data_IF_403529389386
#
_entry.id   IF_403529389386
#
_cell.length_a   1.000
_cell.length_b   1.000
_cell.length_c   1.000
_cell.angle_alpha   90.00
_cell.angle_beta   90.00
_cell.angle_gamma   90.00
#
_symmetry.space_group_name_H-M   'P 1'
#
loop_
_entity.id
_entity.type
_entity.pdbx_description
1 polymer ?
#
# COMPACT_ATOMS: atom_id res chain seq x y z
N UNK A 1 3.22 12.99 14.69
CA UNK A 1 4.13 13.40 14.42
C UNK A 1 5.01 12.26 15.16
N UNK A 2 4.80 11.52 16.29
CA UNK A 2 5.54 10.49 17.28
C UNK A 2 5.89 9.01 16.53
N UNK A 3 4.54 8.99 15.75
CA UNK A 3 4.04 7.48 15.14
C UNK A 3 5.01 8.06 13.48
N UNK A 4 4.89 8.85 12.92
CA UNK A 4 5.90 8.45 12.06
C UNK A 4 7.35 8.96 11.88
N UNK A 5 7.37 9.70 13.26
CA UNK A 5 8.57 9.19 13.25
C UNK A 5 9.40 7.81 13.35
N UNK A 6 8.42 7.35 14.08
CA UNK A 6 8.55 5.64 13.94
C UNK A 6 8.67 4.87 12.70
N UNK A 7 7.97 5.12 11.69
CA UNK A 7 7.35 4.75 10.81
C UNK A 7 8.34 4.99 9.36
N UNK A 8 9.15 5.98 9.84
CA UNK A 8 10.04 6.64 9.15
C UNK A 8 11.86 5.64 9.59
N UNK A 9 11.91 5.63 10.69
CA UNK A 9 12.55 4.91 11.36
C UNK A 9 13.02 3.08 10.81
N UNK A 10 11.55 2.83 10.64
CA UNK A 10 11.05 1.36 9.53
C UNK A 10 11.39 1.10 8.79
N UNK A 11 11.10 2.40 8.15
CA UNK A 11 11.44 2.79 6.61
C UNK A 11 13.23 2.24 6.13
N UNK A 12 13.79 3.14 7.18
CA UNK A 12 15.18 3.20 6.83
C UNK A 12 15.90 1.51 7.30
N UNK A 13 15.12 0.99 8.12
CA UNK A 13 15.35 -0.10 8.43
C UNK A 13 15.03 -1.56 7.53
N UNK A 14 13.93 -1.32 6.90
CA UNK A 14 13.40 -2.11 5.84
C UNK A 14 14.77 -1.87 4.95
N UNK A 15 15.10 -0.90 4.35
CA UNK A 15 16.27 -0.59 3.47
C UNK A 15 17.76 -1.20 3.69
N UNK A 16 18.14 -0.91 4.83
CA UNK A 16 19.64 -1.06 5.73
C UNK A 16 19.38 -2.45 6.00
N UNK A 17 18.61 -3.30 6.12
CA UNK A 17 18.42 -4.79 6.31
C UNK A 17 18.44 -5.41 5.03
N UNK A 18 18.12 -5.18 3.97
CA UNK A 18 17.96 -5.74 2.05
C UNK A 18 17.31 -6.89 2.60
N UNK A 19 15.98 -5.97 3.88
CA UNK A 19 14.53 -7.02 3.69
C UNK A 19 13.70 -6.79 2.60
N UNK A 20 14.24 -5.48 2.20
CA UNK A 20 13.04 -5.16 0.84
C UNK A 20 13.44 -5.77 -0.27
N UNK A 21 14.18 -6.90 -0.53
CA UNK A 21 14.58 -7.06 -1.72
C UNK A 21 14.06 -8.66 -1.43
N UNK A 22 13.17 -8.98 -0.52
CA UNK A 22 12.15 -10.37 0.32
C UNK A 22 11.16 -10.37 -0.08
N UNK A 23 10.68 -8.83 -0.44
CA UNK A 23 9.33 -8.32 -1.03
C UNK A 23 8.77 -8.74 -1.93
N UNK A 24 7.26 -9.10 -2.07
CA UNK A 24 7.30 -9.94 -3.66
C UNK A 24 6.58 -8.52 -4.60
N UNK A 25 7.06 -8.01 -5.43
CA UNK A 25 6.98 -6.97 -6.57
C UNK A 25 5.97 -7.06 -7.08
N UNK A 26 5.50 -5.64 -7.23
CA UNK A 26 4.41 -5.81 -7.69
C UNK A 26 2.63 -6.24 -7.47
N UNK A 27 2.62 -6.90 -6.51
CA UNK A 27 1.43 -7.80 -5.89
C UNK A 27 0.42 -7.05 -4.76
N UNK A 28 -0.18 -6.97 -4.23
CA UNK A 28 -1.27 -6.68 -2.96
C UNK A 28 -0.62 -7.36 -2.01
N UNK A 29 0.15 -8.64 -2.12
CA UNK A 29 0.64 -9.28 -0.69
C UNK A 29 1.66 -8.58 -0.39
N UNK A 30 2.82 -8.24 -1.20
CA UNK A 30 3.99 -7.29 -1.33
C UNK A 30 3.38 -5.83 -0.67
N UNK A 31 2.17 -5.53 -1.15
CA UNK A 31 2.22 -3.80 -0.50
C UNK A 31 1.56 -4.05 0.76
N UNK A 32 0.98 -5.43 1.41
CA UNK A 32 0.83 -5.48 2.54
C UNK A 32 1.46 -5.56 3.31
N UNK A 33 2.58 -6.01 3.02
CA UNK A 33 3.94 -7.02 3.57
C UNK A 33 4.82 -5.62 3.66
N UNK A 34 5.07 -4.49 3.04
CA UNK A 34 5.57 -3.00 3.36
C UNK A 34 4.88 -2.60 4.04
N UNK A 35 3.25 -2.56 4.32
CA UNK A 35 2.37 -1.12 4.95
C UNK A 35 2.55 -2.31 6.34
N UNK A 36 2.78 -3.57 6.34
CA UNK A 36 3.01 -4.54 7.46
C UNK A 36 4.04 -3.73 7.98
N UNK A 37 5.31 -3.48 7.62
CA UNK A 37 6.77 -3.46 8.28
C UNK A 37 6.64 -1.92 8.91
N UNK A 38 6.45 -0.97 8.03
CA UNK A 38 6.31 0.30 7.88
C UNK A 38 5.39 0.67 9.03
N UNK A 39 4.40 -0.08 9.58
CA UNK A 39 3.02 0.52 10.40
C UNK A 39 2.82 -0.60 11.57
N UNK A 40 3.58 -1.77 11.69
CA UNK A 40 3.61 -2.64 12.50
C UNK A 40 4.07 -2.05 14.00
N UNK A 41 2.78 -2.38 15.37
CA UNK A 41 3.39 -1.66 16.39
C UNK A 41 2.78 -0.31 16.61
N UNK A 42 2.34 0.35 15.10
CA UNK A 42 1.81 1.89 15.35
C UNK A 42 0.38 1.94 14.89
N UNK A 43 0.00 0.93 14.22
CA UNK A 43 -1.31 0.85 13.57
C UNK A 43 -2.20 -0.28 13.78
N UNK A 44 -3.11 -0.58 14.21
CA UNK A 44 -3.67 -1.88 14.58
C UNK A 44 -4.10 -2.73 13.55
N UNK A 45 -4.43 -1.82 11.95
CA UNK A 45 -4.71 -2.19 10.88
C UNK A 45 -3.10 -2.27 10.08
N UNK A 46 -2.14 -1.97 10.40
CA UNK A 46 -0.91 -2.83 9.77
C UNK A 46 -0.76 -4.11 8.73
N UNK A 47 -0.93 -3.71 7.33
CA UNK A 47 -1.05 -4.83 6.51
C UNK A 47 -2.46 -5.22 6.25
N UNK A 48 -3.35 -4.48 6.65
CA UNK A 48 -4.30 -5.26 6.52
C UNK A 48 -5.37 -4.42 5.56
N UNK A 49 -6.01 -4.94 4.75
CA UNK A 49 -7.15 -4.44 3.70
C UNK A 49 -8.16 -3.49 4.35
N UNK A 50 -8.67 -2.21 4.15
CA UNK A 50 -9.82 -1.38 5.15
C UNK A 50 -10.77 -2.04 4.73
N UNK A 51 -11.90 -2.38 5.79
CA UNK A 51 -13.36 -2.76 5.71
C UNK A 51 -14.44 -1.19 5.57
N UNK A 52 -13.90 -0.17 5.93
CA UNK A 52 -13.96 1.36 5.54
C UNK A 52 -14.05 2.17 4.60
N UNK A 53 -15.06 3.09 4.20
CA UNK A 53 -15.13 3.77 2.88
C UNK A 53 -14.11 4.93 3.38
N UNK A 54 -13.05 5.69 2.92
CA UNK A 54 -12.02 7.03 2.58
C UNK A 54 -12.30 7.89 1.47
N UNK A 55 -11.92 9.06 1.93
CA UNK A 55 -12.07 10.06 1.13
C UNK A 55 -10.93 11.43 1.59
N UNK A 56 -10.22 11.65 0.53
CA UNK A 56 -9.60 13.22 1.18
C UNK A 56 -9.78 14.26 0.10
N UNK A 57 -10.39 15.40 1.02
CA UNK A 57 -11.50 16.24 0.60
C UNK A 57 -12.58 15.49 -0.31
N UNK A 58 -12.70 15.93 -1.46
CA UNK A 58 -14.06 15.93 -2.30
C UNK A 58 -13.55 14.34 -3.22
N UNK A 59 -12.44 13.68 -3.16
CA UNK A 59 -12.18 12.52 -3.53
C UNK A 59 -12.53 11.30 -2.74
N UNK A 60 -13.32 10.99 -3.69
CA UNK A 60 -13.39 9.12 -3.04
C UNK A 60 -12.75 8.11 -3.19
N UNK A 61 -12.15 7.12 -2.84
CA UNK A 61 -10.76 6.01 -3.26
C UNK A 61 -12.25 4.89 -2.92
N UNK A 62 -11.44 3.77 -3.68
CA UNK A 62 -12.62 2.80 -4.19
C UNK A 62 -13.47 2.21 -3.05
N UNK A 63 -14.41 1.61 -3.75
CA UNK A 63 -15.11 1.16 -2.08
C UNK A 63 -14.76 0.16 -1.92
N UNK A 64 -14.90 0.27 -0.40
CA UNK A 64 -14.42 -1.61 0.43
C UNK A 64 -14.85 -2.49 0.36
N UNK A 65 -16.25 -2.24 0.03
CA UNK A 65 -17.06 -3.48 -0.84
C UNK A 65 -16.77 -4.14 -1.97
N UNK A 66 -15.95 -3.59 -3.02
CA UNK A 66 -15.72 -4.03 -4.19
C UNK A 66 -13.93 -4.32 -3.87
N UNK A 67 -12.96 -3.92 -3.01
CA UNK A 67 -12.13 -3.84 -3.07
C UNK A 67 -11.15 -5.52 -2.71
N UNK A 68 -11.63 -6.24 -2.59
CA UNK A 68 -12.01 -7.69 -2.99
C UNK A 68 -11.61 -8.41 -4.15
N UNK A 69 -12.30 -7.32 -5.08
CA UNK A 69 -12.79 -7.70 -6.80
C UNK A 69 -11.42 -6.86 -7.47
N UNK A 70 -11.46 -5.40 -7.18
CA UNK A 70 -10.11 -4.73 -7.64
C UNK A 70 -9.20 -5.45 -7.36
N UNK A 71 -8.39 -5.44 -6.39
CA UNK A 71 -6.93 -5.80 -6.26
C UNK A 71 -6.30 -6.62 -7.05
N UNK A 72 -7.10 -7.88 -7.08
CA UNK A 72 -6.57 -8.98 -7.87
C UNK A 72 -6.27 -8.36 -9.35
N UNK A 73 -7.37 -7.26 -9.74
CA UNK A 73 -7.42 -7.06 -11.28
C UNK A 73 -6.72 -6.00 -11.20
N UNK A 74 -6.03 -5.10 -10.53
CA UNK A 74 -4.96 -4.03 -10.73
C UNK A 74 -3.48 -4.88 -10.51
N UNK A 75 -3.52 -6.09 -9.68
CA UNK A 75 -2.52 -6.54 -9.60
C UNK A 75 -2.23 -7.18 -10.33
N UNK A 76 -2.89 -7.53 -11.50
CA UNK A 76 -2.94 -8.54 -12.88
C UNK A 76 -2.98 -7.57 -13.98
N UNK A 77 -2.29 -5.83 -14.12
CA UNK A 77 -2.02 -5.27 -14.75
C UNK A 77 -0.85 -5.53 -15.54
N UNK A 78 -0.51 -5.01 -16.86
CA UNK A 78 0.90 -5.50 -17.40
C UNK A 78 1.85 -4.22 -16.49
N UNK A 79 3.26 -4.54 -16.63
CA UNK A 79 4.18 -3.56 -16.10
C UNK A 79 5.52 -4.03 -17.07
N UNK A 80 5.25 -4.00 -18.25
CA UNK A 80 6.73 -4.33 -19.08
C UNK A 80 7.56 -2.83 -19.54
N UNK A 81 6.65 -1.72 -19.13
CA UNK A 81 7.73 -0.27 -19.45
C UNK A 81 6.61 0.45 -18.81
N UNK A 82 7.53 1.90 -19.18
CA UNK A 82 7.47 2.27 -17.81
C UNK A 82 5.92 3.12 -17.72
N UNK A 83 5.00 3.38 -18.85
CA UNK A 83 3.77 3.87 -18.79
C UNK A 83 2.79 2.66 -18.18
N UNK A 84 3.56 1.41 -18.66
CA UNK A 84 1.84 0.19 -17.46
C UNK A 84 2.48 0.44 -16.02
N UNK A 85 3.68 0.42 -15.33
CA UNK A 85 3.99 0.65 -14.57
C UNK A 85 3.29 1.78 -13.75
N UNK A 86 3.51 3.04 -14.24
CA UNK A 86 2.84 4.28 -13.89
C UNK A 86 1.16 4.00 -14.07
N UNK A 87 0.63 3.87 -14.70
CA UNK A 87 -0.84 3.33 -14.97
C UNK A 87 -1.47 2.19 -13.47
N UNK A 88 -0.44 1.20 -13.69
CA UNK A 88 -0.67 0.35 -12.36
C UNK A 88 -0.71 1.09 -10.66
N UNK A 89 0.25 1.79 -10.79
CA UNK A 89 0.66 2.66 -9.49
C UNK A 89 -0.67 3.44 -9.07
N UNK A 90 -1.01 4.65 -10.64
CA UNK A 90 -2.29 5.02 -10.90
C UNK A 90 -3.44 4.64 -9.81
N UNK A 91 -4.24 3.04 -10.19
CA UNK A 91 -5.20 2.59 -10.10
C UNK A 91 -4.79 2.29 -8.76
N UNK A 92 -3.90 1.68 -8.44
CA UNK A 92 -3.42 1.46 -6.78
C UNK A 92 -3.46 2.71 -5.96
N UNK A 93 -3.07 3.50 -6.47
CA UNK A 93 -3.32 4.82 -5.79
C UNK A 93 -4.65 5.37 -5.56
N UNK A 94 -5.88 4.67 -6.39
CA UNK A 94 -7.03 5.02 -6.40
C UNK A 94 -7.80 3.70 -5.51
N UNK A 95 -7.39 2.66 -5.85
CA UNK A 95 -7.92 1.96 -4.63
C UNK A 95 -7.80 1.95 -2.94
N UNK A 96 -6.39 2.65 -3.02
CA UNK A 96 -5.94 3.19 -1.72
C UNK A 96 -6.35 2.19 -0.71
N UNK A 97 -5.80 1.15 -0.30
CA UNK A 97 -6.64 0.08 0.53
C UNK A 97 -6.42 -0.69 1.80
N UNK A 98 -5.69 1.09 2.04
CA UNK A 98 -5.27 0.58 3.97
C UNK A 98 -5.86 1.80 4.35
N UNK A 99 -6.37 2.08 5.31
CA UNK A 99 -7.02 3.13 6.76
C UNK A 99 -5.89 4.35 6.31
N UNK A 100 -4.92 4.41 6.48
CA UNK A 100 -4.14 5.06 6.91
C UNK A 100 -2.93 4.11 5.85
N UNK A 101 -1.37 5.27 5.74
CA UNK A 101 -0.04 5.01 5.63
C UNK A 101 -0.24 4.72 3.54
N UNK A 102 -1.17 4.92 2.80
CA UNK A 102 -1.38 4.43 1.57
C UNK A 102 0.00 4.75 0.67
N UNK A 103 -0.19 6.30 0.53
CA UNK A 103 0.67 7.28 -0.36
C UNK A 103 2.71 6.65 0.44
N UNK A 104 2.96 6.36 1.40
CA UNK A 104 4.18 5.79 1.82
C UNK A 104 4.35 4.44 1.70
N UNK A 105 3.62 3.76 1.38
CA UNK A 105 3.29 2.38 1.36
C UNK A 105 3.47 2.10 -0.34
N UNK A 106 3.01 2.31 -0.91
CA UNK A 106 2.70 2.18 -2.59
C UNK A 106 3.46 3.35 -3.54
#
# INVERSE_FOLDING_TARGET
>A
MHLDRQSLEKAKHLIQSGLIDTIEVGTIKGLQEIHRFLFEGLYEFAGKIRDKNISKGNFRFANCLYLDLILPRIESMPQSNFNQIIEKYVEMNIAHPFLEGNGRAT
#
